data_IF_024564554632
#
_entry.id   IF_024564554632
#
_cell.length_a   1.000
_cell.length_b   1.000
_cell.length_c   1.000
_cell.angle_alpha   90.00
_cell.angle_beta   90.00
_cell.angle_gamma   90.00
#
_symmetry.space_group_name_H-M   'P 1'
#
loop_
_entity.id
_entity.type
_entity.pdbx_description
1 polymer ?
#
# COMPACT_ATOMS: atom_id res chain seq x y z
N UNK A 1 7.13 -5.57 -14.70
CA UNK A 1 6.37 -5.09 -13.71
C UNK A 1 5.28 -6.15 -13.09
N UNK A 2 5.06 -5.71 -11.63
CA UNK A 2 4.17 -6.62 -11.17
C UNK A 2 3.10 -5.86 -11.20
N UNK A 3 2.08 -6.32 -11.57
CA UNK A 3 0.40 -5.92 -11.80
C UNK A 3 -0.35 -5.68 -10.59
N UNK A 4 0.14 -6.09 -9.48
CA UNK A 4 -0.23 -6.27 -8.13
C UNK A 4 0.31 -4.94 -7.29
N UNK A 5 -0.93 -3.48 -7.45
CA UNK A 5 -0.24 -2.85 -6.51
C UNK A 5 -1.65 -2.25 -5.62
N UNK A 6 -2.81 -2.25 -6.11
CA UNK A 6 -3.78 -2.19 -5.38
C UNK A 6 -4.97 -3.76 -5.64
N UNK A 7 -5.39 -3.90 -4.39
CA UNK A 7 -6.76 -4.70 -4.49
C UNK A 7 -7.89 -4.30 -5.10
N UNK A 8 -8.41 -5.39 -5.75
CA UNK A 8 -9.11 -5.39 -6.64
C UNK A 8 -10.60 -5.18 -5.50
N UNK A 9 -11.73 -4.45 -6.65
CA UNK A 9 -12.97 -4.32 -5.33
C UNK A 9 -13.53 -4.92 -5.08
N UNK A 10 -13.50 -6.79 -5.83
CA UNK A 10 -14.18 -7.99 -5.40
C UNK A 10 -13.02 -8.15 -3.52
N UNK A 11 -11.69 -8.13 -3.93
CA UNK A 11 -10.77 -8.93 -3.08
C UNK A 11 -11.30 -7.60 -1.52
N UNK A 12 -11.82 -6.23 -2.23
CA UNK A 12 -11.74 -5.06 -0.85
C UNK A 12 -13.23 -6.18 -0.26
N UNK A 13 -14.19 -5.90 -1.29
CA UNK A 13 -15.66 -6.42 -0.79
C UNK A 13 -15.74 -7.85 0.28
N UNK A 14 -14.52 -8.93 -0.35
CA UNK A 14 -14.23 -10.43 0.61
C UNK A 14 -14.07 -9.70 1.71
N UNK A 15 -13.11 -8.65 2.10
CA UNK A 15 -12.22 -8.52 3.50
C UNK A 15 -13.37 -8.00 4.29
N UNK A 16 -14.11 -6.84 3.78
CA UNK A 16 -14.97 -5.89 4.63
C UNK A 16 -16.12 -6.86 4.98
N UNK A 17 -16.12 -8.30 4.79
CA UNK A 17 -17.34 -9.70 4.86
C UNK A 17 -16.80 -9.96 6.16
N UNK A 18 -15.26 -10.70 6.00
CA UNK A 18 -14.89 -11.07 7.35
C UNK A 18 -15.45 -11.24 8.65
N UNK A 19 -15.98 -12.20 9.24
CA UNK A 19 -16.48 -11.81 10.31
C UNK A 19 -14.67 -11.45 11.53
N UNK A 20 -15.35 -10.35 12.62
CA UNK A 20 -13.98 -10.51 13.53
C UNK A 20 -13.98 -11.39 14.62
N UNK A 21 -13.14 -12.31 14.11
CA UNK A 21 -12.65 -13.65 14.47
C UNK A 21 -11.51 -13.17 15.40
N UNK A 22 -10.82 -12.15 15.45
CA UNK A 22 -9.44 -11.86 16.14
C UNK A 22 -8.67 -11.16 15.27
N UNK A 23 -7.24 -10.86 15.82
CA UNK A 23 -6.36 -10.02 14.88
C UNK A 23 -5.95 -10.60 13.26
N UNK A 24 -5.95 -9.66 13.01
CA UNK A 24 -5.41 -10.03 11.38
C UNK A 24 -4.14 -9.58 11.17
N UNK A 25 -3.30 -10.47 10.53
CA UNK A 25 -1.90 -10.87 10.31
C UNK A 25 -1.87 -9.92 8.87
N UNK A 26 -1.22 -8.54 9.05
CA UNK A 26 -1.44 -8.11 7.48
C UNK A 26 0.14 -7.90 7.06
N UNK A 27 0.52 -9.05 6.29
CA UNK A 27 1.83 -9.40 5.82
C UNK A 27 2.21 -8.58 4.23
N UNK A 28 3.05 -7.74 4.62
CA UNK A 28 3.50 -6.84 3.13
C UNK A 28 5.00 -6.96 2.88
N UNK A 29 4.57 -7.72 1.18
CA UNK A 29 6.02 -7.98 0.49
C UNK A 29 6.12 -7.31 -0.54
N UNK A 30 7.00 -5.65 -0.40
CA UNK A 30 6.90 -4.77 -1.04
C UNK A 30 7.79 -4.53 -2.02
N UNK A 31 8.04 -4.34 -3.09
CA UNK A 31 9.12 -4.29 -4.48
C UNK A 31 9.03 -3.23 -4.82
N UNK A 32 10.09 -2.14 -4.43
CA UNK A 32 9.80 -0.28 -4.94
C UNK A 32 10.68 -0.72 -6.13
N UNK A 33 9.79 0.68 -6.71
CA UNK A 33 10.82 1.26 -8.33
C UNK A 33 11.74 1.80 -8.20
N UNK A 34 12.65 2.02 -8.88
CA UNK A 34 13.90 3.02 -9.25
C UNK A 34 13.58 4.06 -9.05
N UNK A 35 12.15 4.31 -9.86
CA UNK A 35 11.88 5.66 -9.96
C UNK A 35 10.33 5.74 -9.80
N UNK A 36 9.94 6.31 -8.90
CA UNK A 36 8.34 6.73 -8.07
C UNK A 36 7.60 7.25 -10.14
N UNK A 37 6.76 6.96 -9.66
CA UNK A 37 5.27 6.94 -10.88
C UNK A 37 4.35 8.10 -10.39
N UNK A 38 4.79 9.68 -10.58
CA UNK A 38 3.52 10.00 -10.46
C UNK A 38 2.85 10.89 -11.51
N UNK A 39 1.84 11.39 -11.70
CA UNK A 39 1.05 11.78 -12.65
C UNK A 39 1.47 12.98 -13.06
N UNK A 40 1.75 14.14 -11.57
CA UNK A 40 2.17 15.40 -11.15
C UNK A 40 3.87 15.57 -11.61
N UNK A 41 4.15 14.36 -12.52
CA UNK A 41 5.52 14.70 -12.91
C UNK A 41 6.49 14.63 -11.51
N UNK A 42 6.03 14.76 -10.27
CA UNK A 42 7.41 14.67 -9.57
C UNK A 42 8.40 13.73 -9.71
N UNK A 43 9.92 14.20 -9.78
CA UNK A 43 10.78 13.38 -10.30
C UNK A 43 11.77 12.91 -8.55
N UNK A 44 11.46 11.32 -8.34
CA UNK A 44 11.42 10.60 -6.75
C UNK A 44 12.06 9.30 -6.88
N UNK A 45 13.22 8.98 -6.08
CA UNK A 45 13.04 7.14 -6.06
C UNK A 45 11.65 6.63 -5.60
N UNK A 46 11.66 5.00 -5.60
CA UNK A 46 10.54 4.58 -5.03
C UNK A 46 10.75 4.32 -3.70
N UNK A 47 11.89 4.49 -3.01
CA UNK A 47 12.26 4.41 -1.82
C UNK A 47 12.05 5.43 -0.64
N UNK A 48 11.92 6.93 -1.35
CA UNK A 48 11.78 8.23 -0.93
C UNK A 48 10.30 8.22 -1.05
N UNK A 49 9.26 7.78 -2.14
CA UNK A 49 8.14 7.83 -2.33
C UNK A 49 7.04 6.89 -0.91
N UNK A 50 7.87 5.57 -0.79
CA UNK A 50 7.23 5.05 0.28
C UNK A 50 7.81 5.72 1.52
N UNK A 51 8.72 6.11 2.08
CA UNK A 51 9.08 6.38 3.19
C UNK A 51 7.87 7.86 3.08
N UNK A 52 7.61 8.71 2.74
CA UNK A 52 6.64 9.92 2.47
C UNK A 52 5.08 9.13 2.78
N UNK A 53 4.62 8.29 2.15
CA UNK A 53 3.71 7.39 2.03
C UNK A 53 4.01 6.71 3.99
N UNK A 54 4.65 6.28 4.20
CA UNK A 54 4.44 5.55 5.50
C UNK A 54 4.64 6.61 6.52
N UNK A 55 5.25 8.03 6.29
CA UNK A 55 5.37 9.05 7.69
C UNK A 55 3.66 9.54 7.55
N UNK A 56 3.05 9.94 6.41
CA UNK A 56 1.47 10.46 6.62
C UNK A 56 0.35 9.47 6.82
N UNK A 57 0.95 8.00 6.39
CA UNK A 57 0.07 7.14 7.10
C UNK A 57 -0.17 6.58 8.96
N UNK A 58 1.24 6.67 9.14
CA UNK A 58 1.59 6.44 10.39
C UNK A 58 0.36 6.59 11.90
N UNK A 59 -0.19 8.12 11.71
CA UNK A 59 -1.10 8.08 12.26
C UNK A 59 -2.28 7.64 12.51
N UNK A 60 -2.31 6.61 11.62
CA UNK A 60 -3.64 5.82 11.70
C UNK A 60 -3.96 4.70 12.18
N UNK A 61 -2.09 4.16 12.34
CA UNK A 61 -1.66 2.77 12.56
C UNK A 61 -1.53 3.03 14.19
N UNK A 62 -2.02 4.06 15.05
CA UNK A 62 -1.26 4.46 16.21
C UNK A 62 -2.82 3.87 17.25
#
# INVERSE_FOLDING_TARGET
>A
MSKYIDPTRDQFSAFAKMTDDGPVWMLNMIRLRKKAKYDDGRKMSGAEAYKAYAAASAPFFT
#
